data_IF_460554084593
#
_entry.id   IF_460554084593
#
_cell.length_a   1.000
_cell.length_b   1.000
_cell.length_c   1.000
_cell.angle_alpha   90.00
_cell.angle_beta   90.00
_cell.angle_gamma   90.00
#
_symmetry.space_group_name_H-M   'P 1'
#
loop_
_entity.id
_entity.type
_entity.pdbx_description
1 polymer ?
#
# COMPACT_ATOMS: atom_id res chain seq x y z
N UNK A 1 24.59 -1.22 6.48
CA UNK A 1 24.72 -2.68 7.07
C UNK A 1 23.20 -3.11 6.35
N UNK A 2 22.74 -2.91 5.41
CA UNK A 2 21.49 -3.29 4.35
C UNK A 2 21.99 -3.88 2.92
N UNK A 3 23.44 -4.02 2.58
CA UNK A 3 23.64 -4.19 1.47
C UNK A 3 22.88 -6.03 0.80
N UNK A 4 22.68 -6.80 1.53
CA UNK A 4 22.37 -8.30 1.88
C UNK A 4 21.26 -8.85 1.87
N UNK A 5 20.09 -7.57 1.94
CA UNK A 5 18.69 -8.05 1.94
C UNK A 5 18.56 -8.41 0.44
N UNK A 6 18.26 -9.25 0.50
CA UNK A 6 17.37 -10.02 -0.87
C UNK A 6 15.84 -9.62 -0.56
N UNK A 7 15.43 -8.61 -1.14
CA UNK A 7 14.03 -7.91 -0.84
C UNK A 7 12.80 -8.56 -1.47
N UNK A 8 13.77 -9.74 -2.60
CA UNK A 8 12.47 -10.89 -3.04
C UNK A 8 13.17 -12.21 -2.19
N UNK A 9 12.32 -12.80 -0.96
CA UNK A 9 12.32 -13.90 -0.48
C UNK A 9 10.85 -14.72 -0.67
N UNK A 10 11.10 -16.19 -0.05
CA UNK A 10 10.17 -16.72 -0.37
C UNK A 10 9.30 -16.26 0.61
N UNK A 11 9.91 -15.63 2.09
CA UNK A 11 8.96 -15.33 3.01
C UNK A 11 8.52 -13.62 2.78
N UNK A 12 8.87 -12.77 1.97
CA UNK A 12 8.49 -11.69 1.57
C UNK A 12 7.51 -12.08 0.89
N UNK A 13 7.56 -12.68 -0.02
CA UNK A 13 6.54 -12.69 -1.13
C UNK A 13 5.15 -13.45 -0.09
N UNK A 14 5.24 -14.34 0.61
CA UNK A 14 4.07 -14.63 1.53
C UNK A 14 3.66 -14.04 2.33
N UNK A 15 4.11 -13.03 2.85
CA UNK A 15 3.70 -12.33 4.33
C UNK A 15 2.76 -10.98 3.22
N UNK A 16 3.36 -10.86 1.55
CA UNK A 16 2.80 -9.80 0.77
C UNK A 16 1.66 -10.10 0.21
N UNK A 17 1.22 -11.57 0.46
CA UNK A 17 0.25 -12.23 -0.52
C UNK A 17 -0.85 -12.37 0.99
N UNK A 18 -0.21 -12.14 1.76
CA UNK A 18 -1.04 -12.70 3.70
C UNK A 18 -1.85 -11.24 3.79
N UNK A 19 -1.09 -10.20 3.10
CA UNK A 19 -1.49 -8.76 3.21
C UNK A 19 -2.66 -8.54 2.67
N UNK A 20 -3.02 -9.46 1.23
CA UNK A 20 -4.53 -9.14 0.85
C UNK A 20 -5.57 -9.85 1.79
N UNK A 21 -5.12 -10.92 2.85
CA UNK A 21 -6.57 -11.84 3.32
C UNK A 21 -7.36 -10.43 4.36
N UNK A 22 -6.99 -9.59 4.86
CA UNK A 22 -8.08 -8.98 5.53
C UNK A 22 -8.89 -8.62 4.56
N UNK A 23 -8.26 -7.77 3.44
CA UNK A 23 -8.81 -7.06 2.54
C UNK A 23 -9.93 -8.22 1.87
N UNK A 24 -10.30 -9.81 1.92
CA UNK A 24 -10.62 -10.32 1.45
C UNK A 24 -11.61 -10.90 2.16
N UNK A 25 -11.45 -11.00 3.63
CA UNK A 25 -12.08 -11.07 4.63
C UNK A 25 -13.45 -9.84 4.74
N UNK A 26 -12.77 -8.96 4.57
CA UNK A 26 -13.92 -7.61 4.76
C UNK A 26 -14.98 -7.84 3.78
N UNK A 27 -14.57 -7.96 2.99
CA UNK A 27 -15.39 -8.38 1.08
C UNK A 27 -16.55 -9.50 1.76
N UNK A 28 -15.61 -10.65 2.14
CA UNK A 28 -16.68 -12.11 2.35
C UNK A 28 -17.69 -11.47 3.56
N UNK A 29 -16.98 -10.92 4.42
CA UNK A 29 -17.89 -10.25 5.82
C UNK A 29 -19.65 -8.87 5.17
N UNK A 30 -18.83 -8.20 4.86
CA UNK A 30 -19.84 -7.23 3.82
C UNK A 30 -21.21 -7.25 3.47
N UNK A 31 -20.55 -8.79 2.35
CA UNK A 31 -21.88 -9.90 1.59
C UNK A 31 -22.45 -10.24 1.80
N UNK A 32 -22.10 -10.96 3.67
CA UNK A 32 -22.64 -12.37 4.54
C UNK A 32 -23.07 -11.84 5.36
N UNK A 33 -22.71 -10.71 6.19
CA UNK A 33 -23.45 -10.52 7.60
C UNK A 33 -24.21 -8.50 7.57
N UNK A 34 -22.85 -7.82 7.58
CA UNK A 34 -22.67 -6.36 7.87
C UNK A 34 -22.33 -5.94 7.09
N UNK A 35 -23.03 -5.05 5.69
CA UNK A 35 -22.64 -4.24 4.96
C UNK A 35 -21.62 -2.96 5.18
N UNK A 36 -22.48 -2.12 6.20
CA UNK A 36 -21.57 -0.93 6.99
C UNK A 36 -20.03 -1.53 7.99
N UNK A 37 -20.24 -2.62 8.61
CA UNK A 37 -19.24 -2.88 9.48
C UNK A 37 -18.03 -3.62 8.68
N UNK A 38 -18.44 -4.17 7.69
CA UNK A 38 -17.43 -5.20 6.47
C UNK A 38 -16.65 -3.91 6.20
N UNK A 39 -17.67 -2.97 5.04
CA UNK A 39 -17.38 -1.54 4.19
C UNK A 39 -15.93 -0.62 4.87
N UNK A 40 -16.61 -0.36 6.59
CA UNK A 40 -15.59 0.32 7.49
C UNK A 40 -13.96 -0.97 7.55
N UNK A 41 -13.87 -2.11 7.87
CA UNK A 41 -13.04 -2.69 8.02
C UNK A 41 -12.35 -2.76 6.91
N UNK A 42 -13.12 -2.53 5.55
CA UNK A 42 -11.77 -2.37 4.54
C UNK A 42 -11.29 -1.56 4.18
N UNK A 43 -11.91 -0.56 4.50
CA UNK A 43 -11.72 0.96 4.47
C UNK A 43 -10.56 1.46 5.49
N UNK A 44 -10.65 0.44 6.86
CA UNK A 44 -9.59 0.92 8.20
C UNK A 44 -8.80 0.40 7.90
N UNK A 45 -8.69 -1.16 7.14
CA UNK A 45 -6.79 -2.05 6.95
C UNK A 45 -6.59 -1.71 5.52
N UNK A 46 -7.55 -0.74 4.30
CA UNK A 46 -6.49 -0.17 3.57
C UNK A 46 -5.77 0.90 4.09
N UNK A 47 -6.35 1.74 4.51
CA UNK A 47 -5.42 2.92 5.40
C UNK A 47 -4.67 2.66 6.31
N UNK A 48 -4.41 1.27 6.91
CA UNK A 48 -3.16 1.19 7.57
C UNK A 48 -2.53 0.33 6.35
N UNK A 49 -2.29 -0.68 5.62
CA UNK A 49 -1.33 -1.02 4.86
C UNK A 49 -1.00 0.52 4.02
N UNK A 50 -1.60 1.44 3.08
CA UNK A 50 -1.34 2.44 2.79
C UNK A 50 -0.14 2.91 3.64
N UNK A 51 -0.63 3.33 5.11
CA UNK A 51 0.47 4.42 6.08
C UNK A 51 1.50 3.18 6.19
N UNK A 52 2.17 2.00 5.85
CA UNK A 52 2.97 1.50 5.97
C UNK A 52 3.73 1.36 4.66
N UNK A 53 3.63 2.10 2.89
CA UNK A 53 4.03 1.37 1.80
C UNK A 53 5.24 2.31 2.04
N UNK A 54 5.47 3.45 2.72
CA UNK A 54 6.64 4.63 2.45
C UNK A 54 7.97 3.85 3.56
N UNK A 55 7.60 2.90 4.06
CA UNK A 55 8.40 2.92 5.45
C UNK A 55 9.71 2.30 4.45
N UNK A 56 10.05 1.81 3.60
CA UNK A 56 11.28 1.42 2.29
C UNK A 56 11.69 2.49 1.90
N UNK A 57 11.08 3.51 1.61
CA UNK A 57 12.15 4.75 1.61
C UNK A 57 12.50 5.28 2.32
N UNK A 58 11.70 5.30 3.61
CA UNK A 58 11.99 5.82 4.66
C UNK A 58 13.64 5.29 5.68
N UNK A 59 13.55 3.77 5.17
CA UNK A 59 14.43 3.19 5.84
C UNK A 59 16.12 3.53 4.37
N UNK A 60 15.62 3.18 3.81
CA UNK A 60 17.10 3.39 2.96
C UNK A 60 17.51 5.13 2.87
N UNK A 61 16.64 5.72 3.19
CA UNK A 61 17.21 7.49 3.44
C UNK A 61 18.50 7.42 4.74
N UNK A 62 18.82 6.48 5.15
CA UNK A 62 19.46 6.08 6.50
C UNK A 62 20.82 6.48 5.77
N UNK A 63 20.90 5.84 3.84
CA UNK A 63 22.35 5.85 3.46
C UNK A 63 22.24 7.36 2.55
N UNK A 64 21.02 7.46 1.92
CA UNK A 64 20.67 8.87 1.08
C UNK A 64 20.81 10.18 1.65
N UNK A 65 20.70 9.86 3.36
CA UNK A 65 20.13 11.61 3.35
C UNK A 65 19.26 12.28 2.93
N UNK A 66 18.74 12.51 2.48
CA UNK A 66 17.79 12.75 1.28
C UNK A 66 16.22 14.07 2.41
N UNK A 67 16.23 14.95 2.31
CA UNK A 67 14.96 15.41 3.28
C UNK A 67 13.63 15.42 1.71
N UNK A 68 13.96 15.01 0.65
CA UNK A 68 12.81 14.59 -0.47
C UNK A 68 12.70 13.38 -0.45
N UNK A 69 13.22 12.21 0.15
CA UNK A 69 12.75 10.74 0.72
C UNK A 69 12.06 10.85 1.47
N UNK A 70 12.48 11.60 2.93
CA UNK A 70 11.23 11.48 4.33
C UNK A 70 10.12 12.42 3.33
N UNK A 71 10.02 13.16 2.91
CA UNK A 71 8.46 13.93 2.57
C UNK A 71 8.02 12.69 2.05
N UNK A 72 8.51 12.07 0.76
CA UNK A 72 8.21 10.79 -0.34
C UNK A 72 7.39 10.08 0.54
N UNK A 73 8.50 9.51 1.77
CA UNK A 73 7.92 8.37 2.33
C UNK A 73 6.67 8.44 3.09
N UNK A 74 6.49 9.76 3.57
CA UNK A 74 5.36 10.37 4.34
C UNK A 74 3.62 10.34 3.84
N UNK A 75 4.16 11.24 2.57
CA UNK A 75 3.09 11.08 1.14
C UNK A 75 1.93 10.02 1.52
N UNK A 76 2.14 8.85 1.60
CA UNK A 76 1.31 7.56 1.63
C UNK A 76 -0.03 7.69 2.97
N UNK A 77 1.11 7.94 3.96
CA UNK A 77 0.31 7.78 5.43
C UNK A 77 -0.94 8.96 5.51
N UNK A 78 -0.06 10.40 4.94
CA UNK A 78 -1.10 11.36 5.12
C UNK A 78 -2.13 11.17 3.87
N UNK A 79 -2.26 10.85 2.97
CA UNK A 79 -3.06 10.39 2.00
C UNK A 79 -4.37 9.66 2.99
N UNK A 80 -3.44 8.34 3.42
CA UNK A 80 -4.30 7.76 4.23
C UNK A 80 -5.25 7.88 5.22
N UNK A 81 -4.27 8.74 5.73
CA UNK A 81 -5.08 9.53 6.85
C UNK A 81 -6.36 10.57 7.03
N UNK A 82 -6.09 11.31 5.51
CA UNK A 82 -7.00 12.08 4.87
C UNK A 82 -8.08 11.56 4.58
N UNK A 83 -8.28 10.26 4.47
CA UNK A 83 -9.75 9.41 3.78
C UNK A 83 -10.65 9.40 4.98
N UNK A 84 -10.13 9.90 6.38
CA UNK A 84 -11.26 9.57 7.65
C UNK A 84 -12.14 10.60 7.16
N UNK A 85 -11.21 11.61 6.60
CA UNK A 85 -12.37 13.21 6.62
C UNK A 85 -13.31 12.92 4.93
N UNK A 86 -13.43 11.79 4.99
CA UNK A 86 -14.69 11.35 3.53
C UNK A 86 -15.47 10.50 3.76
N UNK A 87 -17.05 10.48 3.45
CA UNK A 87 -17.89 9.80 2.94
C UNK A 87 -17.76 8.49 2.28
N UNK A 88 -18.25 7.74 2.33
CA UNK A 88 -18.15 6.75 1.01
C UNK A 88 -19.45 7.33 -0.41
N UNK A 89 -18.41 7.05 -1.45
CA UNK A 89 -17.38 6.84 -2.20
C UNK A 89 -15.88 7.17 -2.07
N UNK A 90 -16.12 8.62 -1.62
CA UNK A 90 -14.77 9.29 -1.73
C UNK A 90 -13.62 8.58 -1.29
N UNK A 91 -14.19 8.09 0.12
CA UNK A 91 -12.65 7.70 0.80
C UNK A 91 -12.05 6.51 0.10
N UNK A 92 -13.09 5.49 -0.47
CA UNK A 92 -12.37 4.67 -1.42
C UNK A 92 -11.76 5.51 -2.62
N UNK A 93 -12.11 5.49 -2.78
CA UNK A 93 -11.51 6.67 -4.58
C UNK A 93 -10.08 7.27 -3.60
N UNK A 94 -9.92 8.17 -2.71
CA UNK A 94 -8.92 8.93 -2.13
C UNK A 94 -7.70 7.56 -2.39
N UNK A 95 -8.54 6.33 -1.29
CA UNK A 95 -7.45 5.57 -0.75
C UNK A 95 -6.97 4.82 -1.87
N UNK A 96 -7.65 4.52 -3.22
CA UNK A 96 -7.26 3.66 -4.53
C UNK A 96 -6.00 4.85 -5.09
N UNK A 97 -6.29 6.26 -5.20
CA UNK A 97 -5.46 6.76 -5.74
C UNK A 97 -4.12 7.24 -4.91
N UNK A 98 -4.12 7.02 -3.34
CA UNK A 98 -3.28 6.64 -2.87
C UNK A 98 -2.39 5.51 -2.21
N UNK A 99 -2.63 3.97 -3.21
CA UNK A 99 -2.13 3.16 -3.41
C UNK A 99 -1.37 3.82 -5.26
N UNK A 100 -2.19 4.07 -5.88
CA UNK A 100 -1.44 4.93 -7.17
C UNK A 100 -0.41 5.38 -7.04
N UNK A 101 -0.50 6.64 -6.23
CA UNK A 101 0.91 7.52 -5.68
C UNK A 101 1.78 6.89 -5.12
N UNK A 102 1.53 6.03 -4.34
CA UNK A 102 2.46 5.36 -3.56
C UNK A 102 3.27 4.51 -4.27
N UNK A 103 2.68 3.49 -5.42
CA UNK A 103 3.69 2.86 -6.59
C UNK A 103 4.31 3.49 -7.41
N UNK A 104 3.44 4.71 -8.02
CA UNK A 104 4.29 5.93 -8.41
C UNK A 104 5.61 5.90 -7.69
N UNK A 105 5.66 6.56 -6.70
CA UNK A 105 6.70 7.18 -6.15
C UNK A 105 7.75 6.32 -5.70
N UNK A 106 7.59 4.44 -5.27
CA UNK A 106 8.38 3.60 -5.47
C UNK A 106 8.97 3.44 -6.99
N UNK A 107 8.01 3.52 -7.76
CA UNK A 107 8.59 3.22 -9.41
C UNK A 107 9.62 4.36 -9.45
N UNK A 108 9.24 5.43 -9.19
CA UNK A 108 10.44 6.33 -10.14
C UNK A 108 11.48 6.80 -9.15
N UNK A 109 11.69 6.25 -7.94
CA UNK A 109 12.79 5.86 -7.09
C UNK A 109 13.37 5.13 -7.53
N UNK A 110 12.94 4.20 -7.89
CA UNK A 110 13.57 2.69 -7.62
C UNK A 110 14.29 2.01 -8.81
N UNK A 111 13.22 2.53 -10.09
CA UNK A 111 12.98 1.94 -11.57
C UNK A 111 15.01 1.52 -12.02
N UNK A 112 15.41 2.66 -11.56
CA UNK A 112 17.04 2.86 -11.94
C UNK A 112 17.46 1.54 -11.47
N UNK A 113 17.39 1.10 -10.13
CA UNK A 113 18.45 0.27 -9.51
C UNK A 113 17.68 -1.38 -9.59
N UNK A 114 18.49 -2.13 -10.87
CA UNK A 114 18.37 -3.71 -10.47
C UNK A 114 17.72 -4.29 -9.70
N UNK A 115 18.76 -4.22 -8.58
CA UNK A 115 17.95 -5.00 -7.34
C UNK A 115 16.41 -4.64 -6.67
N UNK A 116 16.16 -3.66 -7.27
CA UNK A 116 14.25 -3.21 -6.76
C UNK A 116 13.71 -3.46 -7.86
N UNK A 117 13.93 -4.14 -8.51
CA UNK A 117 12.87 -4.42 -10.37
C UNK A 117 12.10 -5.24 -9.80
N UNK A 118 12.61 -6.86 -8.94
CA UNK A 118 11.76 -7.66 -8.62
C UNK A 118 10.53 -7.39 -7.52
N UNK A 119 11.09 -6.23 -6.78
CA UNK A 119 10.19 -5.69 -5.63
C UNK A 119 9.31 -4.92 -6.27
N UNK A 120 9.42 -4.14 -7.26
CA UNK A 120 8.45 -2.98 -8.00
C UNK A 120 7.44 -4.20 -8.70
N UNK A 121 7.89 -4.96 -9.21
CA UNK A 121 6.95 -6.07 -10.15
C UNK A 121 6.20 -6.52 -9.21
N UNK A 122 6.45 -7.22 -7.63
CA UNK A 122 5.61 -7.96 -7.03
C UNK A 122 4.83 -6.15 -6.47
N UNK A 123 5.48 -5.25 -6.11
CA UNK A 123 4.61 -4.12 -5.37
C UNK A 123 3.40 -3.69 -6.33
N UNK A 124 3.69 -3.76 -7.84
CA UNK A 124 2.56 -3.95 -9.29
C UNK A 124 1.50 -4.67 -8.94
N UNK A 125 1.50 -6.18 -8.61
CA UNK A 125 0.92 -7.11 -8.76
C UNK A 125 0.11 -6.40 -7.57
N UNK A 126 0.67 -6.40 -6.30
CA UNK A 126 -0.36 -6.24 -4.78
C UNK A 126 -0.77 -5.05 -5.12
N UNK A 127 -0.78 -3.59 -5.53
CA UNK A 127 -1.18 -2.06 -5.99
C UNK A 127 -2.56 -2.63 -6.88
N UNK A 128 -2.34 -3.03 -8.21
CA UNK A 128 -3.51 -3.70 -8.97
C UNK A 128 -4.47 -4.56 -8.49
N UNK A 129 -4.17 -5.38 -7.46
CA UNK A 129 -5.41 -6.09 -6.50
C UNK A 129 -5.95 -4.95 -5.94
N UNK A 130 -5.43 -4.92 -4.61
CA UNK A 130 -6.10 -3.52 -3.98
C UNK A 130 -6.53 -2.54 -4.58
N UNK A 131 -6.42 -1.60 -5.39
CA UNK A 131 -7.07 -0.79 -6.30
C UNK A 131 -8.28 -1.19 -7.14
N UNK A 132 -7.88 -2.77 -7.22
CA UNK A 132 -9.23 -3.60 -8.26
C UNK A 132 -10.07 -3.96 -7.21
N UNK A 133 -10.12 -4.52 -5.94
CA UNK A 133 -10.99 -4.67 -4.73
C UNK A 133 -12.00 -3.06 -4.09
N UNK A 134 -10.82 -1.55 -4.43
CA UNK A 134 -11.55 -0.64 -4.46
C UNK A 134 -12.40 -0.47 -5.40
N UNK A 135 -12.26 -0.78 -6.41
CA UNK A 135 -13.43 -0.05 -7.68
C UNK A 135 -14.48 -1.32 -7.67
N UNK A 136 -14.29 -2.42 -6.99
CA UNK A 136 -15.26 -3.75 -6.93
C UNK A 136 -16.26 -3.06 -5.40
N UNK A 137 -16.13 -2.14 -5.08
CA UNK A 137 -16.90 -2.33 -3.70
C UNK A 137 -17.25 -0.04 -3.90
N UNK A 138 -17.22 0.41 -4.64
CA UNK A 138 -17.75 1.49 -5.23
C UNK A 138 -18.97 1.60 -5.75
#
# INVERSE_FOLDING_TARGET
MLSNQKYTSKTSISLMLLGLLPFISAIYYLQTYDFERGLAIFIHYSAIILSFIGAINWGRNDLEKSPKLFYLSVTPSIIAFSAFFLDFPDNLSLLAIGYLVAWLIDFFLLIKNKEFLAYIGMRSIITISVIYLHIYLM
#
